data_IF_549927291484
#
_entry.id   IF_549927291484
#
_cell.length_a   1.000
_cell.length_b   1.000
_cell.length_c   1.000
_cell.angle_alpha   90.00
_cell.angle_beta   90.00
_cell.angle_gamma   90.00
#
_symmetry.space_group_name_H-M   'P 1'
#
loop_
_entity.id
_entity.type
_entity.pdbx_description
1 polymer ?
#
# COMPACT_ATOMS: atom_id res chain seq x y z
N UNK A 1 12.21 -12.74 -7.26
CA UNK A 1 12.22 -11.33 -7.37
C UNK A 1 10.94 -10.89 -7.95
N UNK A 2 9.54 -10.93 -7.67
CA UNK A 2 8.74 -10.62 -8.71
C UNK A 2 8.25 -9.25 -8.17
N UNK A 3 7.17 -8.79 -9.04
CA UNK A 3 7.04 -7.09 -8.53
C UNK A 3 5.61 -7.18 -8.68
N UNK A 4 4.80 -6.55 -7.47
CA UNK A 4 3.01 -6.98 -8.32
C UNK A 4 2.74 -5.04 -7.81
N UNK A 5 1.63 -4.78 -8.57
CA UNK A 5 0.79 -3.52 -8.18
C UNK A 5 -0.56 -3.81 -7.47
N UNK A 6 -0.62 -3.12 -6.44
CA UNK A 6 -1.93 -3.75 -5.32
C UNK A 6 -2.86 -2.50 -5.45
N UNK A 7 -2.94 -1.29 -6.11
CA UNK A 7 -3.65 -0.01 -5.91
C UNK A 7 -5.27 0.00 -6.22
N UNK A 8 -5.99 -0.81 -6.91
CA UNK A 8 -7.45 -1.49 -6.46
C UNK A 8 -8.31 -1.58 -5.79
N UNK A 9 -7.97 -1.98 -4.20
CA UNK A 9 -8.82 -2.39 -3.39
C UNK A 9 -7.80 -1.26 -2.09
N UNK A 10 -8.38 -0.48 -1.42
CA UNK A 10 -8.08 -0.04 -0.18
C UNK A 10 -8.67 0.53 1.05
N UNK A 11 -8.72 0.65 1.95
CA UNK A 11 -9.08 0.93 3.55
C UNK A 11 -8.39 1.76 4.23
N UNK A 12 -9.24 1.84 5.25
CA UNK A 12 -8.36 3.48 6.25
C UNK A 12 -8.52 2.84 7.43
N UNK A 13 -8.37 1.85 7.73
CA UNK A 13 -8.56 1.17 9.14
C UNK A 13 -6.93 -0.09 9.55
N UNK A 14 -6.50 -0.05 10.25
CA UNK A 14 -5.67 -1.38 10.82
C UNK A 14 -6.44 -1.81 11.43
N UNK A 15 -6.69 -2.88 11.13
CA UNK A 15 -7.63 -4.31 11.33
C UNK A 15 -7.47 -5.63 11.26
N UNK A 16 -6.94 -6.50 11.85
CA UNK A 16 -6.96 -7.72 11.71
C UNK A 16 -7.61 -8.55 11.55
N UNK A 17 -9.15 -8.14 11.16
CA UNK A 17 -10.24 -9.08 10.84
C UNK A 17 -10.06 -9.36 9.05
N UNK A 18 -9.41 -8.41 8.86
CA UNK A 18 -9.12 -8.17 7.02
C UNK A 18 -8.59 -9.11 6.47
N UNK A 19 -8.63 -9.44 5.50
CA UNK A 19 -8.05 -10.71 4.72
C UNK A 19 -6.71 -10.13 4.37
N UNK A 20 -5.91 -11.00 3.93
CA UNK A 20 -4.63 -10.31 3.08
C UNK A 20 -5.01 -10.07 1.14
N UNK A 21 -4.95 -8.81 1.09
CA UNK A 21 -5.31 -8.47 -0.30
C UNK A 21 -3.51 -9.20 -1.14
N UNK A 22 -3.06 -9.38 -0.82
CA UNK A 22 -1.96 -10.32 -1.14
C UNK A 22 -1.08 -10.85 -0.35
N UNK A 23 0.07 -12.17 -0.69
CA UNK A 23 0.75 -12.86 0.20
C UNK A 23 2.12 -12.63 -1.22
N UNK A 24 3.03 -11.98 -0.57
CA UNK A 24 4.42 -12.03 -1.21
C UNK A 24 5.64 -12.83 -0.13
N UNK A 25 6.75 -13.17 -1.04
CA UNK A 25 8.23 -13.61 -0.59
C UNK A 25 8.87 -12.96 0.22
N UNK A 26 10.10 -12.70 0.42
CA UNK A 26 10.98 -12.23 1.13
C UNK A 26 12.14 -11.52 -0.33
N UNK A 27 11.73 -10.96 -0.30
CA UNK A 27 12.83 -10.03 -1.68
C UNK A 27 11.91 -9.69 -2.55
N UNK A 28 10.60 -9.81 -2.46
CA UNK A 28 9.67 -9.10 -3.73
C UNK A 28 9.24 -7.62 -3.74
N UNK A 29 8.73 -6.98 -4.46
CA UNK A 29 8.77 -5.53 -4.76
C UNK A 29 7.17 -5.15 -4.81
N UNK A 30 6.82 -4.55 -3.93
CA UNK A 30 4.98 -4.33 -3.68
C UNK A 30 4.65 -2.54 -4.14
N UNK A 31 3.87 -2.46 -5.10
CA UNK A 31 3.81 -0.97 -5.32
C UNK A 31 2.78 -0.79 -4.80
N UNK A 32 2.72 0.32 -3.45
CA UNK A 32 1.54 0.79 -2.73
C UNK A 32 0.65 2.08 -3.68
N UNK A 33 -0.15 2.71 -2.93
CA UNK A 33 -0.70 3.85 -3.26
C UNK A 33 -0.24 4.65 -2.65
N UNK A 34 0.24 5.84 -2.80
CA UNK A 34 0.11 7.08 -2.20
C UNK A 34 -0.39 7.63 -1.45
N UNK A 35 -0.24 8.19 -0.29
CA UNK A 35 -0.82 8.03 1.02
C UNK A 35 -2.13 9.80 0.81
N UNK A 36 -2.04 10.45 -0.42
CA UNK A 36 -3.26 11.36 -0.89
C UNK A 36 -3.97 11.03 -1.73
N UNK A 37 -3.88 9.54 -1.87
CA UNK A 37 -4.15 9.19 -3.30
C UNK A 37 -4.69 10.35 -4.36
N UNK A 38 -3.71 10.84 -5.01
CA UNK A 38 -3.49 11.37 -6.36
C UNK A 38 -3.73 12.40 -6.15
N UNK A 39 -3.96 12.65 -4.97
CA UNK A 39 -4.18 14.59 -4.77
C UNK A 39 -3.06 15.39 -4.85
N UNK A 40 -1.88 14.89 -4.50
CA UNK A 40 -0.77 15.31 -4.45
C UNK A 40 0.06 14.57 -5.72
N UNK A 41 0.61 15.48 -6.37
CA UNK A 41 1.67 15.17 -7.42
C UNK A 41 2.72 16.23 -7.65
N UNK A 42 4.01 15.74 -8.47
CA UNK A 42 4.98 16.07 -8.35
C UNK A 42 4.78 17.91 -9.12
N UNK A 43 3.78 18.10 -9.59
CA UNK A 43 3.51 19.49 -9.47
C UNK A 43 2.65 20.23 -8.69
N UNK A 44 2.26 19.66 -7.51
CA UNK A 44 1.61 20.49 -7.05
C UNK A 44 1.75 21.61 -6.02
N UNK A 45 1.47 22.35 -5.58
CA UNK A 45 1.71 24.01 -5.01
C UNK A 45 1.21 23.69 -3.22
N UNK A 46 1.92 24.36 -2.62
CA UNK A 46 1.45 24.82 -1.12
C UNK A 46 -0.36 25.27 -1.14
N UNK A 47 -0.54 25.52 -2.40
CA UNK A 47 -2.22 26.16 -2.62
C UNK A 47 -3.07 24.69 -2.69
N UNK A 48 -2.29 23.85 -3.21
CA UNK A 48 -3.22 22.61 -3.48
C UNK A 48 -3.53 21.48 -2.27
N UNK A 49 -2.46 21.70 -1.39
CA UNK A 49 -2.32 21.20 -0.03
C UNK A 49 -3.78 21.54 0.75
N UNK A 50 -3.89 23.04 0.73
CA UNK A 50 -5.10 23.71 1.43
C UNK A 50 -6.66 22.91 0.91
N UNK A 51 -6.64 22.46 0.03
CA UNK A 51 -7.42 21.71 -1.26
C UNK A 51 -7.67 20.19 -0.56
N UNK A 52 -7.19 20.16 -0.09
CA UNK A 52 -6.83 18.50 0.15
C UNK A 52 -8.22 17.74 1.02
N UNK A 53 -8.24 16.93 0.00
CA UNK A 53 -9.95 15.87 0.81
C UNK A 53 -9.15 15.17 1.77
N UNK A 54 -9.61 15.53 2.96
CA UNK A 54 -8.91 14.94 3.74
C UNK A 54 -9.73 13.49 3.97
N UNK A 55 -11.21 13.06 3.62
CA UNK A 55 -11.95 11.68 3.25
C UNK A 55 -11.01 11.29 2.72
N UNK A 56 -10.57 11.35 1.83
CA UNK A 56 -9.38 10.55 0.56
C UNK A 56 -8.06 10.10 1.24
N UNK A 57 -7.84 10.45 2.08
CA UNK A 57 -6.10 9.94 2.38
C UNK A 57 -6.03 9.02 3.07
N UNK A 58 -5.06 8.37 3.36
CA UNK A 58 -4.97 7.02 3.89
C UNK A 58 -5.31 5.74 2.86
N UNK A 59 -5.42 5.80 1.83
CA UNK A 59 -6.16 4.45 1.00
C UNK A 59 -4.68 3.34 1.14
N UNK A 60 -4.99 2.82 2.66
CA UNK A 60 -4.11 1.47 2.68
C UNK A 60 -4.51 0.31 1.69
N UNK A 61 -3.26 0.69 1.38
CA UNK A 61 -3.54 -0.82 0.00
C UNK A 61 -2.91 -2.20 0.76
N UNK A 62 -3.38 -2.84 1.64
CA UNK A 62 -3.02 -4.11 2.58
C UNK A 62 -4.20 -4.48 2.93
N UNK A 63 -4.38 -5.73 3.78
CA UNK A 63 -2.85 -6.16 4.73
C UNK A 63 -2.20 -7.20 3.65
N UNK A 64 -0.56 -6.87 3.48
CA UNK A 64 -0.01 -8.27 2.85
C UNK A 64 1.18 -8.63 4.13
N UNK A 65 0.88 -10.39 3.53
CA UNK A 65 1.49 -11.45 4.10
C UNK A 65 2.36 -11.91 3.45
N UNK A 66 3.85 -11.43 4.60
CA UNK A 66 5.02 -12.29 3.70
C UNK A 66 5.65 -13.66 3.67
N UNK A 67 5.93 -14.30 3.43
CA UNK A 67 6.36 -15.71 3.39
C UNK A 67 7.61 -15.21 3.13
N UNK A 68 8.39 -15.97 4.85
CA UNK A 68 9.84 -16.36 5.07
C UNK A 68 9.99 -17.52 3.96
N UNK A 69 11.60 -17.39 3.54
CA UNK A 69 11.69 -18.63 3.11
C UNK A 69 12.73 -18.93 4.37
N UNK A 70 12.20 -20.58 4.53
CA UNK A 70 12.77 -21.17 5.99
C UNK A 70 14.01 -21.95 4.92
N UNK A 71 15.33 -21.67 5.76
CA UNK A 71 16.48 -22.46 5.05
C UNK A 71 16.17 -23.85 5.27
N UNK A 72 16.18 -25.06 4.57
CA UNK A 72 15.83 -26.22 4.56
C UNK A 72 17.88 -26.55 5.28
N UNK A 73 17.47 -26.40 6.66
CA UNK A 73 19.19 -26.79 7.17
C UNK A 73 18.54 -28.69 7.38
N UNK A 74 19.13 -29.64 5.89
CA UNK A 74 19.59 -30.95 6.02
C UNK A 74 20.54 -31.06 4.62
#
# INVERSE_FOLDING_TARGET
MAIYTIHAVTHSKWDNSLSPLLTVKDGDVVEVRETSNGQVTPSSTAQDLVKLDFSRIHPLTEPIVVILHRYSIF
#
